data_IF_902509004201
#
_entry.id   IF_902509004201
#
_cell.length_a   1.000
_cell.length_b   1.000
_cell.length_c   1.000
_cell.angle_alpha   90.00
_cell.angle_beta   90.00
_cell.angle_gamma   90.00
#
_symmetry.space_group_name_H-M   'P 1'
#
loop_
_entity.id
_entity.type
_entity.pdbx_description
1 polymer ?
#
# COMPACT_ATOMS: atom_id res chain seq x y z
N UNK A 1 -18.20 0.60 8.82
CA UNK A 1 -18.44 1.38 7.49
C UNK A 1 -18.47 0.35 6.10
N UNK A 2 -18.63 -0.18 5.78
CA UNK A 2 -19.15 -0.86 4.14
C UNK A 2 -19.21 0.12 3.20
N UNK A 3 -17.87 -0.13 2.05
CA UNK A 3 -18.39 1.33 0.90
C UNK A 3 -18.23 -0.05 -0.35
N UNK A 4 -19.09 0.64 -1.61
CA UNK A 4 -19.06 -0.23 -2.97
C UNK A 4 -18.05 -0.24 -3.12
N UNK A 5 -16.62 1.03 -3.06
CA UNK A 5 -15.54 1.71 -3.28
C UNK A 5 -14.92 1.94 -2.36
N UNK A 6 -13.87 1.34 -2.60
CA UNK A 6 -12.16 2.35 -1.64
C UNK A 6 -11.38 3.03 -2.16
N UNK A 7 -11.32 4.31 -1.96
CA UNK A 7 -10.30 4.87 -2.84
C UNK A 7 -8.78 5.43 -1.69
N UNK A 8 -7.52 4.50 -2.33
CA UNK A 8 -6.79 5.16 -1.80
C UNK A 8 -5.12 6.29 -2.11
N UNK A 9 -4.68 7.02 -1.37
CA UNK A 9 -3.82 7.58 -1.73
C UNK A 9 -2.58 7.06 -1.36
N UNK A 10 -1.75 7.30 -1.64
CA UNK A 10 -0.09 6.64 -1.60
C UNK A 10 0.48 7.88 -1.72
N UNK A 11 0.97 9.03 -0.50
CA UNK A 11 1.58 9.91 -0.23
C UNK A 11 3.07 9.42 -0.15
N UNK A 12 4.64 9.77 -0.95
CA UNK A 12 5.62 9.16 -0.38
C UNK A 12 6.48 10.28 -1.45
N UNK A 13 7.92 10.00 -1.29
CA UNK A 13 8.52 10.09 -2.61
C UNK A 13 9.29 9.39 -3.42
N UNK A 14 9.90 9.82 -4.43
CA UNK A 14 10.03 9.53 -5.61
C UNK A 14 11.20 8.04 -5.22
N UNK A 15 11.43 6.83 -5.28
CA UNK A 15 11.66 5.68 -4.73
C UNK A 15 11.28 4.79 -3.77
N UNK A 16 10.56 5.52 -2.90
CA UNK A 16 9.93 5.06 -1.86
C UNK A 16 8.80 3.39 -2.18
N UNK A 17 8.65 3.18 -3.78
CA UNK A 17 7.23 1.97 -4.12
C UNK A 17 5.99 2.77 -3.99
N UNK A 18 5.75 3.92 -3.71
CA UNK A 18 4.04 4.09 -4.00
C UNK A 18 3.67 3.60 -4.95
N UNK A 19 4.46 4.28 -6.14
CA UNK A 19 3.68 3.67 -7.80
C UNK A 19 3.75 1.92 -7.72
N UNK A 20 4.77 0.97 -7.94
CA UNK A 20 4.67 -0.52 -7.23
C UNK A 20 3.32 -0.96 -5.93
N UNK A 21 3.25 -0.33 -4.93
CA UNK A 21 2.05 -0.68 -4.03
C UNK A 21 0.58 -0.61 -4.60
N UNK A 22 0.51 0.72 -4.99
CA UNK A 22 -0.71 0.85 -5.97
C UNK A 22 -1.34 -0.15 -7.02
N UNK A 23 -0.22 -0.41 -7.75
CA UNK A 23 -0.10 -1.20 -8.52
C UNK A 23 -0.57 -2.54 -8.21
N UNK A 24 0.18 -3.26 -7.05
CA UNK A 24 0.38 -4.88 -6.76
C UNK A 24 -0.81 -4.50 -6.20
N UNK A 25 -1.72 -3.82 -5.16
CA UNK A 25 -3.05 -3.81 -5.10
C UNK A 25 -4.10 -3.82 -5.55
N UNK A 26 -3.96 -3.47 -6.96
CA UNK A 26 -4.89 -2.93 -7.85
C UNK A 26 -4.80 -4.29 -8.60
N UNK A 27 -3.86 -5.33 -8.62
CA UNK A 27 -3.83 -6.75 -9.13
C UNK A 27 -3.92 -7.67 -8.25
N UNK A 28 -3.99 -7.24 -7.10
CA UNK A 28 -4.74 -8.48 -6.11
C UNK A 28 -6.06 -7.98 -6.09
N UNK A 29 -6.39 -6.65 -5.75
CA UNK A 29 -7.92 -6.54 -6.45
C UNK A 29 -8.88 -7.38 -7.46
N UNK A 30 -8.36 -7.66 -8.80
CA UNK A 30 -8.66 -8.04 -9.72
C UNK A 30 -8.43 -9.96 -9.37
N UNK A 31 -7.26 -10.16 -8.54
CA UNK A 31 -7.52 -11.83 -8.54
C UNK A 31 -8.16 -12.21 -7.52
N UNK A 32 -8.67 -11.08 -6.81
CA UNK A 32 -10.33 -11.40 -5.95
C UNK A 32 -11.51 -11.29 -6.32
N UNK A 33 -11.66 -11.16 -8.30
CA UNK A 33 -12.82 -11.05 -8.74
C UNK A 33 -13.31 -9.29 -8.89
N UNK A 34 -12.68 -8.54 -8.13
CA UNK A 34 -13.16 -6.87 -7.60
C UNK A 34 -12.57 -6.16 -8.87
N UNK A 35 -12.99 -5.31 -9.13
CA UNK A 35 -12.62 -3.69 -9.95
C UNK A 35 -11.78 -2.69 -9.37
N UNK A 36 -10.86 -2.58 -10.27
CA UNK A 36 -9.45 -1.78 -9.50
C UNK A 36 -9.35 -1.13 -10.64
N UNK A 37 -8.12 -0.10 -10.13
CA UNK A 37 -7.68 1.30 -11.46
C UNK A 37 -6.47 1.26 -10.18
N UNK A 38 -5.45 1.23 -10.93
CA UNK A 38 -3.64 2.04 -10.38
C UNK A 38 -3.54 3.24 -10.88
N UNK A 39 -3.35 4.52 -10.52
CA UNK A 39 -2.90 5.66 -11.56
C UNK A 39 -1.62 6.05 -10.71
N UNK A 40 -0.47 6.45 -11.30
CA UNK A 40 0.60 7.27 -10.71
C UNK A 40 0.42 8.99 -10.50
N UNK A 41 0.68 9.53 -10.03
CA UNK A 41 1.08 11.05 -10.24
C UNK A 41 2.40 11.50 -9.46
N UNK A 42 3.23 11.76 -10.88
CA UNK A 42 4.62 12.97 -10.11
C UNK A 42 4.70 13.50 -11.08
N UNK A 43 5.50 15.12 -11.05
CA UNK A 43 5.71 16.21 -11.79
C UNK A 43 7.18 16.16 -12.65
N UNK A 44 7.61 16.90 -13.24
CA UNK A 44 8.93 16.46 -13.93
C UNK A 44 10.33 16.52 -12.76
N UNK A 45 10.17 16.70 -11.28
CA UNK A 45 11.26 17.04 -10.74
C UNK A 45 11.67 15.51 -10.17
N UNK A 46 13.21 15.30 -10.33
CA UNK A 46 14.00 13.91 -10.10
C UNK A 46 13.92 13.15 -9.16
N UNK A 47 14.70 13.71 -7.77
CA UNK A 47 15.17 13.34 -6.81
C UNK A 47 14.64 13.40 -5.82
N UNK A 48 13.80 12.65 -4.90
CA UNK A 48 13.12 13.05 -3.60
C UNK A 48 12.34 13.64 -3.87
N UNK A 49 11.59 13.93 -5.07
CA UNK A 49 10.18 14.56 -5.32
C UNK A 49 9.02 13.73 -4.57
N UNK A 50 8.00 14.81 -4.50
CA UNK A 50 6.76 14.37 -4.34
C UNK A 50 6.64 13.36 -5.18
N UNK A 51 6.08 12.37 -4.73
CA UNK A 51 5.67 11.41 -5.40
C UNK A 51 3.80 11.20 -5.01
N UNK A 52 3.15 10.77 -5.72
CA UNK A 52 1.71 10.13 -5.01
C UNK A 52 1.21 8.92 -6.23
N UNK A 53 0.26 8.15 -5.84
CA UNK A 53 -0.08 7.07 -6.17
C UNK A 53 -1.30 6.85 -5.78
N UNK A 54 -2.23 6.59 -6.99
CA UNK A 54 -4.00 6.09 -6.27
C UNK A 54 -4.13 4.54 -6.59
N UNK A 55 -4.90 4.24 -6.27
CA UNK A 55 -5.50 2.41 -6.04
C UNK A 55 -6.72 3.17 -5.65
N UNK A 56 -7.73 2.66 -6.29
CA UNK A 56 -9.35 2.39 -6.65
C UNK A 56 -9.38 0.95 -6.48
N UNK A 57 -10.26 0.39 -5.51
CA UNK A 57 -10.98 -0.67 -5.58
C UNK A 57 -12.58 -0.81 -5.22
N UNK A 58 -12.92 -1.69 -5.53
CA UNK A 58 -14.68 -1.64 -6.24
C UNK A 58 -15.41 -3.02 -6.23
N UNK A 59 -16.64 -3.08 -5.66
CA UNK A 59 -17.47 -4.20 -6.14
C UNK A 59 -18.19 -4.26 -7.70
N UNK A 60 -18.15 -2.99 -8.04
CA UNK A 60 -18.49 -2.41 -9.35
C UNK A 60 -17.87 -1.56 -10.14
N UNK A 61 -18.20 -1.62 -11.49
CA UNK A 61 -16.71 -1.10 -12.43
C UNK A 61 -16.83 0.02 -12.04
N UNK A 62 -15.02 0.61 -12.21
CA UNK A 62 -14.77 1.68 -11.96
C UNK A 62 -14.02 2.48 -13.51
N UNK A 63 -14.73 3.62 -13.97
CA UNK A 63 -14.44 4.62 -15.08
C UNK A 63 -13.41 5.47 -14.36
N UNK A 64 -13.85 5.99 -12.99
CA UNK A 64 -13.08 7.37 -12.63
C UNK A 64 -11.37 6.90 -12.72
N UNK A 65 -10.76 7.89 -13.73
CA UNK A 65 -9.39 8.06 -13.74
C UNK A 65 -8.88 9.13 -13.74
N UNK A 66 -7.19 8.86 -12.94
CA UNK A 66 -6.84 10.66 -12.89
C UNK A 66 -6.56 10.79 -11.59
N UNK A 67 -6.62 12.03 -10.75
CA UNK A 67 -6.45 12.64 -9.45
C UNK A 67 -7.18 11.89 -8.57
N UNK A 68 -7.14 11.02 -7.46
CA UNK A 68 -7.64 11.21 -6.19
C UNK A 68 -7.88 12.07 -4.86
N UNK A 69 -9.07 12.85 -5.58
CA UNK A 69 -9.57 13.91 -4.49
C UNK A 69 -10.21 13.25 -3.24
N UNK A 70 -10.58 12.63 -3.09
CA UNK A 70 -11.76 12.07 -2.12
C UNK A 70 -11.06 10.67 -1.64
N UNK A 71 -10.42 10.66 -1.10
CA UNK A 71 -9.84 9.40 -0.40
C UNK A 71 -10.30 9.12 0.76
N UNK A 72 -10.41 7.77 0.97
CA UNK A 72 -11.04 6.71 2.20
C UNK A 72 -10.06 6.47 2.89
N UNK A 73 -8.56 6.23 2.06
CA UNK A 73 -7.20 5.63 2.76
C UNK A 73 -6.52 6.58 2.47
N UNK A 74 -5.42 7.06 3.64
CA UNK A 74 -4.41 8.07 2.92
C UNK A 74 -3.63 7.25 3.44
N UNK A 75 -2.52 6.63 2.70
CA UNK A 75 -0.93 5.71 2.89
C UNK A 75 0.37 7.13 2.99
N UNK A 76 1.13 7.55 3.79
CA UNK A 76 2.31 8.08 4.00
C UNK A 76 3.37 7.58 4.00
N UNK A 77 3.95 7.58 2.90
CA UNK A 77 5.09 6.33 3.02
C UNK A 77 6.45 6.64 3.47
N UNK A 78 6.48 8.51 3.72
CA UNK A 78 7.75 8.83 4.05
C UNK A 78 7.72 9.73 4.81
N UNK A 79 8.10 10.13 6.39
CA UNK A 79 7.90 11.10 7.04
C UNK A 79 8.17 13.23 6.81
N UNK A 80 8.60 13.04 5.89
CA UNK A 80 9.13 14.17 4.95
C UNK A 80 7.68 14.97 4.26
N UNK A 81 6.78 13.75 3.70
CA UNK A 81 5.25 14.69 3.22
C UNK A 81 4.59 15.22 4.43
N UNK A 82 5.18 15.30 5.72
CA UNK A 82 4.36 15.75 6.88
C UNK A 82 5.16 16.91 6.94
N UNK A 83 6.49 16.48 7.50
CA UNK A 83 7.26 17.18 8.12
C UNK A 83 7.82 18.25 7.13
N UNK A 84 8.22 18.21 5.61
CA UNK A 84 8.44 19.01 5.09
C UNK A 84 7.55 19.36 3.89
N UNK A 85 6.70 18.97 4.09
CA UNK A 85 5.23 18.98 2.94
C UNK A 85 5.45 18.54 1.40
N UNK A 86 6.13 17.57 1.61
CA UNK A 86 6.48 17.02 0.21
C UNK A 86 5.59 15.89 -0.22
N UNK A 87 4.23 16.46 -0.18
CA UNK A 87 2.92 16.57 -1.11
C UNK A 87 2.85 17.19 -1.94
N UNK A 88 2.24 16.63 -3.23
CA UNK A 88 1.12 17.32 -4.30
C UNK A 88 0.27 17.68 -2.99
N UNK A 89 -0.81 17.37 -2.57
CA UNK A 89 -1.65 17.57 -1.60
C UNK A 89 -1.47 18.19 -0.66
N UNK A 90 -1.30 19.04 -0.02
CA UNK A 90 -1.10 19.57 0.99
C UNK A 90 -2.63 20.16 1.76
N UNK A 91 -2.86 20.45 2.97
CA UNK A 91 -2.47 19.34 4.49
C UNK A 91 -2.61 17.95 3.27
N UNK A 92 -1.26 17.18 3.92
CA UNK A 92 -1.25 16.00 3.28
C UNK A 92 -2.44 14.72 3.42
N UNK A 93 -3.48 15.39 4.40
CA UNK A 93 -4.72 14.86 4.60
C UNK A 93 -5.90 15.27 4.06
N UNK A 94 -5.42 16.33 3.28
CA UNK A 94 -6.58 16.97 2.56
C UNK A 94 -7.94 16.23 1.36
N UNK A 95 -8.89 16.32 1.60
CA UNK A 95 -10.15 15.72 0.79
C UNK A 95 -10.15 14.37 1.72
N UNK A 96 -9.62 13.92 2.88
CA UNK A 96 -10.11 12.73 3.29
C UNK A 96 -11.17 12.49 3.95
N UNK A 97 -12.19 11.61 3.64
CA UNK A 97 -13.39 11.40 3.73
C UNK A 97 -13.86 10.83 5.34
N UNK A 98 -15.16 11.82 6.08
CA UNK A 98 -15.32 11.23 7.18
C UNK A 98 -14.74 9.62 7.37
N UNK A 99 -15.27 9.36 8.47
CA UNK A 99 -14.67 8.12 9.05
C UNK A 99 -13.27 7.08 7.93
N UNK A 100 -12.65 7.81 7.53
CA UNK A 100 -11.47 7.64 6.83
C UNK A 100 -10.37 6.59 7.64
N UNK A 101 -9.37 6.36 7.40
CA UNK A 101 -8.00 5.68 7.67
C UNK A 101 -6.64 6.93 6.93
N UNK A 102 -6.00 6.95 7.94
CA UNK A 102 -4.79 7.61 7.52
C UNK A 102 -3.41 7.12 8.00
N UNK A 103 -2.67 6.08 7.36
CA UNK A 103 -1.45 5.25 7.58
C UNK A 103 -0.52 6.22 7.68
N UNK A 104 0.78 6.14 8.43
CA UNK A 104 1.90 7.02 8.73
C UNK A 104 2.84 5.78 8.85
N UNK A 105 4.03 5.74 8.08
CA UNK A 105 5.27 5.55 8.14
C UNK A 105 5.87 5.96 8.92
N UNK A 106 6.31 5.90 10.20
CA UNK A 106 6.55 6.28 11.46
C UNK A 106 7.20 5.65 12.40
N UNK A 107 8.14 5.18 13.40
CA UNK A 107 8.14 5.05 14.59
C UNK A 107 7.60 6.15 15.61
N UNK A 108 6.95 7.29 15.63
CA UNK A 108 7.04 8.14 16.45
C UNK A 108 5.81 9.21 15.87
N UNK A 109 5.14 9.60 16.35
CA UNK A 109 4.01 10.65 16.26
C UNK A 109 4.95 12.12 15.54
N UNK A 110 4.19 12.46 14.15
CA UNK A 110 4.41 13.55 13.44
C UNK A 110 3.26 14.73 13.68
N UNK A 111 2.32 14.30 13.63
CA UNK A 111 0.99 15.36 13.65
C UNK A 111 1.33 16.41 14.39
N UNK A 112 0.73 17.39 14.07
CA UNK A 112 0.44 18.88 14.79
C UNK A 112 -0.70 18.14 16.26
N UNK A 113 -0.75 19.07 16.80
CA UNK A 113 -2.30 19.37 17.85
C UNK A 113 -3.37 19.81 16.95
N UNK A 114 -3.00 20.61 15.96
CA UNK A 114 -4.49 21.04 14.59
C UNK A 114 -4.38 20.05 14.04
N UNK A 115 -3.34 19.36 13.34
CA UNK A 115 -3.71 18.31 12.53
C UNK A 115 -4.95 16.87 13.35
N UNK A 116 -3.87 16.82 14.60
CA UNK A 116 -4.91 15.82 14.96
C UNK A 116 -6.50 15.72 15.49
N UNK A 117 -6.64 17.23 16.00
CA UNK A 117 -7.59 17.99 15.93
C UNK A 117 -8.51 17.89 14.98
N UNK A 118 -8.10 18.22 13.82
CA UNK A 118 -9.20 18.17 12.24
C UNK A 118 -9.54 16.40 11.93
N UNK A 119 -8.48 16.12 12.33
CA UNK A 119 -8.77 14.43 11.75
C UNK A 119 -9.72 13.94 12.71
N UNK A 120 -9.89 14.26 13.99
CA UNK A 120 -10.79 13.43 14.89
C UNK A 120 -12.32 14.56 14.52
N UNK A 121 -12.54 15.52 14.58
CA UNK A 121 -13.74 16.24 13.95
C UNK A 121 -13.94 15.59 12.97
N UNK A 122 -13.50 15.11 11.65
CA UNK A 122 -13.63 14.45 10.84
C UNK A 122 -13.97 12.49 11.14
N UNK A 123 -13.70 12.11 12.41
CA UNK A 123 -13.49 10.89 12.70
C UNK A 123 -12.77 9.67 12.30
N UNK A 124 -11.55 10.58 11.52
CA UNK A 124 -10.81 10.14 10.93
C UNK A 124 -9.24 9.15 11.87
N UNK A 125 -9.42 8.05 11.54
CA UNK A 125 -8.36 7.03 12.25
C UNK A 125 -6.90 7.00 11.97
N UNK A 126 -5.73 7.46 12.69
CA UNK A 126 -4.49 7.83 12.42
C UNK A 126 -3.50 6.35 13.22
N UNK A 127 -3.64 5.72 12.42
CA UNK A 127 -2.60 4.82 12.40
C UNK A 127 -0.91 4.90 12.34
N UNK A 128 -0.09 4.71 13.13
CA UNK A 128 1.56 4.83 12.58
C UNK A 128 1.93 2.89 12.78
N UNK A 129 3.09 3.33 11.74
CA UNK A 129 3.61 1.87 11.74
C UNK A 129 5.25 2.22 11.29
N UNK A 130 6.30 1.38 12.33
CA UNK A 130 7.71 1.95 11.53
C UNK A 130 7.85 1.07 10.65
N UNK A 131 7.35 0.75 9.33
CA UNK A 131 7.06 0.68 8.52
C UNK A 131 8.65 0.13 7.45
N UNK A 132 9.38 1.37 7.40
CA UNK A 132 10.89 0.68 6.79
C UNK A 132 11.52 -0.02 7.89
N UNK A 133 11.52 0.02 9.45
CA UNK A 133 12.34 -0.83 9.97
C UNK A 133 11.79 -1.93 10.35
N UNK A 134 10.39 -2.16 10.33
CA UNK A 134 10.11 -3.53 10.01
C UNK A 134 10.10 -4.19 8.52
N UNK A 135 10.55 -3.66 7.19
CA UNK A 135 11.01 -4.60 6.38
C UNK A 135 12.20 -4.61 6.15
N UNK A 136 13.23 -3.32 6.96
CA UNK A 136 14.64 -4.29 7.07
C UNK A 136 15.14 -5.32 8.02
N UNK A 137 14.36 -5.56 9.32
CA UNK A 137 13.97 -6.57 10.42
C UNK A 137 13.47 -8.32 9.75
N UNK A 138 12.39 -7.67 8.69
CA UNK A 138 12.09 -8.98 8.16
C UNK A 138 12.61 -9.62 7.24
N UNK A 139 12.89 -8.18 5.58
CA UNK A 139 13.49 -8.71 4.52
C UNK A 139 15.13 -8.30 4.44
N UNK A 140 15.52 -7.74 5.52
CA UNK A 140 17.48 -7.13 5.30
C UNK A 140 17.02 -6.30 4.02
N UNK A 141 16.14 -5.31 4.00
CA UNK A 141 16.20 -4.19 3.42
C UNK A 141 15.11 -2.75 3.50
N UNK A 142 15.13 -1.73 3.27
CA UNK A 142 14.46 -0.69 3.24
C UNK A 142 13.39 -0.87 2.00
N UNK A 143 14.20 -1.61 0.78
CA UNK A 143 13.61 -1.47 -0.45
C UNK A 143 11.72 -2.05 -0.26
N UNK A 144 11.53 -2.61 0.51
CA UNK A 144 11.04 -3.66 0.98
C UNK A 144 9.17 -2.90 1.90
N UNK A 145 9.91 -1.31 2.35
CA UNK A 145 8.97 -0.58 3.14
C UNK A 145 7.53 -0.26 2.50
N UNK A 146 7.86 -0.70 1.13
CA UNK A 146 6.32 -0.48 0.21
C UNK A 146 5.59 -1.57 0.21
N UNK A 147 6.17 -3.00 0.98
CA UNK A 147 5.21 -4.26 1.20
C UNK A 147 4.68 -3.97 2.82
N UNK A 148 5.29 -3.02 3.56
CA UNK A 148 4.98 -3.15 4.52
C UNK A 148 3.67 -2.34 4.36
N UNK A 149 3.66 -1.17 4.33
CA UNK A 149 2.44 -0.54 3.84
C UNK A 149 1.06 -1.14 3.02
N UNK A 150 1.65 -2.14 2.46
CA UNK A 150 0.30 -3.02 0.99
C UNK A 150 -0.20 -3.62 2.59
N UNK A 151 0.80 -4.52 3.29
CA UNK A 151 0.06 -5.33 4.04
C UNK A 151 -0.74 -4.18 5.33
N UNK A 152 -0.05 -2.95 5.75
CA UNK A 152 -0.88 -2.02 6.74
C UNK A 152 -2.47 -2.20 6.31
N UNK A 153 -2.63 -1.77 4.83
CA UNK A 153 -3.55 -0.97 4.38
C UNK A 153 -4.72 -2.30 4.30
N UNK A 154 -4.36 -3.44 3.69
CA UNK A 154 -4.71 -4.89 4.06
C UNK A 154 -5.56 -5.43 5.08
N UNK A 155 -4.26 -5.33 5.86
CA UNK A 155 -4.63 -5.68 7.26
C UNK A 155 -5.84 -4.60 7.80
N UNK A 156 -5.97 -3.27 8.10
CA UNK A 156 -7.03 -2.82 8.29
C UNK A 156 -8.51 -2.63 7.72
N UNK A 157 -8.10 -2.98 5.60
CA UNK A 157 -9.74 -2.83 5.35
C UNK A 157 -10.04 -3.86 5.36
N UNK A 158 -9.08 -5.03 4.69
CA UNK A 158 -9.39 -6.17 4.39
C UNK A 158 -10.15 -6.14 2.92
N UNK A 159 -9.89 -5.16 2.19
CA UNK A 159 -9.84 -4.70 0.63
C UNK A 159 -9.47 -5.68 -0.11
N UNK A 160 -8.33 -6.84 -0.08
CA UNK A 160 -7.91 -7.58 -1.00
C UNK A 160 -7.31 -8.97 -0.12
N UNK A 161 -7.70 -10.00 -0.42
CA UNK A 161 -7.06 -11.39 0.74
C UNK A 161 -5.92 -11.38 0.75
N UNK A 162 -5.19 -12.16 1.56
CA UNK A 162 -3.74 -12.23 1.23
C UNK A 162 -3.12 -13.58 0.08
N UNK A 163 -4.01 -14.38 -0.01
CA UNK A 163 -3.85 -15.05 -1.58
C UNK A 163 -3.55 -14.30 -2.76
N UNK A 164 -4.58 -13.13 -2.91
CA UNK A 164 -4.57 -12.41 -4.06
C UNK A 164 -3.01 -11.07 -3.96
N UNK A 165 -2.79 -11.16 -2.62
CA UNK A 165 -1.59 -9.93 -2.71
C UNK A 165 -0.34 -11.01 -3.10
N UNK A 166 -0.35 -12.54 -2.51
CA UNK A 166 0.85 -13.35 -2.90
C UNK A 166 1.09 -13.71 -4.24
N UNK A 167 -0.64 -14.00 -5.10
CA UNK A 167 -0.60 -14.12 -6.11
C UNK A 167 0.23 -12.99 -7.24
N UNK A 168 -0.39 -11.38 -7.31
CA UNK A 168 -0.11 -9.79 -7.23
C UNK A 168 1.45 -9.89 -7.07
N UNK A 169 2.00 -10.80 -5.89
CA UNK A 169 3.70 -10.38 -5.87
C UNK A 169 4.15 -11.12 -6.87
N UNK A 170 3.67 -12.60 -6.97
CA UNK A 170 4.40 -13.29 -7.88
C UNK A 170 4.48 -13.16 -9.38
N UNK A 171 3.10 -12.34 -9.43
CA UNK A 171 2.75 -12.16 -10.81
C UNK A 171 3.99 -10.90 -11.54
N UNK A 172 3.73 -9.76 -10.31
CA UNK A 172 4.54 -8.44 -10.45
C UNK A 172 6.24 -8.71 -10.44
N UNK A 173 6.73 -9.88 -9.66
CA UNK A 173 8.34 -9.82 -9.59
C UNK A 173 8.94 -11.00 -9.78
N UNK A 174 7.66 -12.09 -10.08
CA UNK A 174 8.61 -13.37 -9.82
C UNK A 174 8.49 -14.11 -11.51
N UNK A 175 7.78 -12.97 -12.76
CA UNK A 175 7.82 -13.17 -13.87
C UNK A 175 8.96 -14.55 -14.30
N UNK A 176 8.33 -15.73 -15.35
CA UNK A 176 9.23 -17.08 -15.96
C UNK A 176 10.24 -16.38 -17.00
N UNK A 177 11.25 -16.77 -16.88
CA UNK A 177 12.53 -16.80 -17.79
C UNK A 177 12.37 -18.05 -18.71
N UNK A 178 12.15 -17.73 -20.13
CA UNK A 178 11.95 -18.83 -21.27
C UNK A 178 13.67 -19.39 -21.39
N UNK A 179 14.02 -20.58 -21.09
CA UNK A 179 15.56 -20.62 -21.07
C UNK A 179 15.77 -20.82 -22.74
N UNK A 180 16.70 -20.03 -23.53
CA UNK A 180 17.22 -20.27 -24.92
C UNK A 180 18.09 -21.43 -24.40
N UNK A 181 18.30 -23.06 -24.86
CA UNK A 181 18.99 -23.71 -24.46
C UNK A 181 20.53 -23.79 -24.42
N UNK A 182 21.42 -23.29 -23.58
CA UNK A 182 22.65 -23.80 -23.27
C UNK A 182 23.37 -24.16 -21.90
N UNK A 183 24.45 -23.91 -21.78
CA UNK A 183 25.93 -24.63 -21.16
C UNK A 183 25.18 -25.09 -19.45
N UNK A 184 25.81 -25.99 -19.03
CA UNK A 184 25.35 -26.33 -18.14
C UNK A 184 25.73 -25.42 -16.69
N UNK A 185 27.12 -24.23 -17.40
CA UNK A 185 27.51 -22.90 -16.20
C UNK A 185 26.23 -22.27 -16.44
N UNK A 186 25.32 -22.08 -17.79
CA UNK A 186 24.44 -21.22 -17.72
C UNK A 186 22.99 -21.27 -16.83
N UNK A 187 22.82 -22.49 -16.59
CA UNK A 187 21.89 -23.82 -15.77
C UNK A 187 21.95 -23.40 -14.21
N UNK A 188 23.79 -23.59 -14.13
CA UNK A 188 23.52 -22.95 -12.58
C UNK A 188 23.92 -21.89 -12.06
N UNK A 189 24.13 -20.60 -13.25
CA UNK A 189 23.76 -19.53 -12.75
C UNK A 189 22.66 -18.89 -12.62
N UNK A 190 21.87 -19.50 -13.60
CA UNK A 190 19.88 -19.64 -13.96
C UNK A 190 19.58 -19.79 -12.54
N UNK A 191 19.88 -21.65 -11.72
CA UNK A 191 19.25 -21.51 -10.50
C UNK A 191 19.75 -20.72 -9.21
N UNK A 192 20.74 -20.35 -9.44
CA UNK A 192 21.20 -19.12 -8.89
C UNK A 192 20.56 -17.93 -8.65
N UNK A 193 20.27 -17.86 -9.62
CA UNK A 193 19.46 -16.51 -9.78
C UNK A 193 17.76 -16.73 -9.42
N UNK A 194 17.22 -17.97 -9.86
CA UNK A 194 16.06 -18.39 -9.50
C UNK A 194 15.70 -18.52 -7.84
N UNK A 195 16.75 -18.99 -6.96
CA UNK A 195 16.74 -19.48 -5.93
C UNK A 195 16.67 -17.82 -5.16
N UNK A 196 17.39 -16.65 -6.14
CA UNK A 196 17.56 -15.58 -4.78
C UNK A 196 16.25 -14.92 -5.20
N UNK A 197 15.41 -14.66 -6.20
CA UNK A 197 14.15 -14.69 -6.74
C UNK A 197 13.10 -15.31 -5.66
N UNK A 198 12.70 -16.65 -5.44
CA UNK A 198 12.23 -16.57 -4.96
C UNK A 198 12.11 -16.27 -3.36
N UNK A 199 13.39 -15.98 -2.84
CA UNK A 199 13.75 -15.97 -1.51
C UNK A 199 13.27 -14.81 -1.25
N UNK A 200 13.82 -13.44 -2.12
CA UNK A 200 13.11 -12.10 -2.42
C UNK A 200 11.23 -12.05 -2.18
N UNK A 201 11.27 -12.61 -3.00
CA UNK A 201 9.52 -12.84 -2.84
C UNK A 201 8.79 -13.55 -1.10
N UNK A 202 9.30 -14.25 -1.08
CA UNK A 202 9.04 -14.68 0.36
C UNK A 202 9.52 -13.77 1.46
N UNK A 203 10.56 -13.14 1.40
CA UNK A 203 11.00 -12.09 2.46
C UNK A 203 9.72 -10.71 2.09
N UNK A 204 9.56 -10.29 0.78
CA UNK A 204 8.50 -9.58 0.32
C UNK A 204 7.20 -9.74 0.76
N UNK A 205 6.65 -11.19 0.97
CA UNK A 205 4.96 -11.82 1.41
C UNK A 205 5.48 -11.88 3.09
N UNK A 206 6.88 -12.34 3.38
CA UNK A 206 6.69 -12.09 4.66
C UNK A 206 6.64 -10.73 5.72
N UNK A 207 7.23 -9.89 4.95
CA UNK A 207 6.81 -8.72 5.40
C UNK A 207 5.64 -7.89 5.53
N UNK A 208 4.51 -8.29 3.78
CA UNK A 208 3.34 -7.79 3.99
C UNK A 208 2.30 -8.72 5.35
N UNK A 209 2.84 -9.84 5.54
CA UNK A 209 1.90 -10.96 6.27
C UNK A 209 2.49 -10.10 7.87
N UNK A 210 3.56 -9.97 8.18
CA UNK A 210 3.94 -9.43 9.36
C UNK A 210 3.31 -7.84 9.56
N UNK A 211 3.21 -6.96 8.51
CA UNK A 211 2.45 -5.51 8.59
C UNK A 211 1.26 -6.02 8.51
N UNK A 212 0.29 -6.69 7.96
CA UNK A 212 -1.05 -6.98 8.06
C UNK A 212 -1.34 -7.50 9.76
N UNK A 213 -0.85 -8.33 10.02
CA UNK A 213 -1.11 -8.57 11.19
C UNK A 213 -1.21 -7.56 12.38
N UNK A 214 -0.38 -7.00 12.15
CA UNK A 214 -0.30 -5.75 13.31
C UNK A 214 -0.99 -4.62 12.75
N UNK A 215 -1.39 -4.21 11.44
CA UNK A 215 -2.20 -3.89 11.32
C UNK A 215 -3.97 -3.95 11.62
N UNK A 216 -4.26 -5.61 11.52
CA UNK A 216 -5.57 -5.98 11.68
C UNK A 216 -5.55 -6.08 13.06
N UNK A 217 -4.52 -6.03 14.28
CA UNK A 217 -5.12 -6.01 15.20
C UNK A 217 -5.20 -4.61 15.86
N UNK A 218 -4.40 -3.99 15.21
CA UNK A 218 -4.94 -2.28 15.84
C UNK A 218 -6.23 -2.10 15.33
N UNK A 219 -6.63 -2.25 14.22
CA UNK A 219 -8.22 -2.43 13.51
C UNK A 219 -9.56 -3.03 14.41
N UNK A 220 -8.97 -4.28 14.66
CA UNK A 220 -9.64 -4.24 15.88
C UNK A 220 -9.78 -3.79 17.41
N UNK A 221 -8.93 -3.55 17.87
CA UNK A 221 -8.63 -2.94 18.66
C UNK A 221 -9.30 -1.52 19.02
N UNK A 222 -9.15 -0.57 17.70
CA UNK A 222 -9.72 0.31 17.60
C UNK A 222 -11.29 0.23 16.78
N UNK A 223 -11.67 -0.82 16.75
CA UNK A 223 -12.77 -0.90 16.18
C UNK A 223 -13.35 -0.20 14.55
N UNK A 224 -11.92 -0.33 13.86
CA UNK A 224 -12.03 0.16 12.65
C UNK A 224 -12.68 -0.42 11.70
N UNK A 225 -13.82 -0.26 11.13
CA UNK A 225 -14.81 -1.42 9.99
C UNK A 225 -14.38 -0.54 8.69
N UNK A 226 -13.85 -0.02 8.06
CA UNK A 226 -13.33 0.37 6.60
C UNK A 226 -13.17 -0.65 5.88
N UNK A 227 -14.29 -1.70 4.81
CA UNK A 227 -14.42 -2.37 4.27
C UNK A 227 -14.89 -2.11 3.05
N UNK A 228 -14.37 -2.90 1.82
CA UNK A 228 -14.97 -2.75 0.73
C UNK A 228 -16.10 -4.45 0.65
N UNK A 229 -17.15 -3.62 0.30
CA UNK A 229 -18.20 -4.93 -0.15
C UNK A 229 -19.42 -4.31 -0.10
N UNK A 230 -20.45 -5.00 -0.39
CA UNK A 230 -22.37 -4.44 -0.97
C UNK A 230 -22.51 -4.28 0.90
N UNK A 231 -23.05 -2.75 0.79
CA UNK A 231 -23.79 -2.17 2.04
C UNK A 231 -24.79 -2.49 2.33
N UNK A 232 -25.68 -3.12 1.39
CA UNK A 232 -26.93 -3.66 1.91
C UNK A 232 -26.72 -5.79 2.17
N UNK A 233 -25.91 -6.20 2.36
CA UNK A 233 -25.23 -7.49 2.43
C UNK A 233 -24.93 -7.22 3.97
N UNK A 234 -24.12 -6.54 4.88
CA UNK A 234 -23.73 -6.41 6.26
C UNK A 234 -25.01 -6.56 7.03
N UNK A 235 -24.79 -7.86 7.73
CA UNK A 235 -25.37 -7.97 8.93
C UNK A 235 -24.39 -8.36 10.24
#
# INVERSE_FOLDING_TARGET
MIKKRLNIRMSGLGGQGAVTAAHVMAMAANRDGKFSISNPFFGAEKRMAPAESYCRIGIERIYDRGELVFPDVIEVFHPQVITMGKSYTMPFYSGIKEGGVVIINSGQPLLSEEDVQRLKDLNVAVFYIAGTELAIETAGTELSTNMTMIGSVAGITKCVSMEALDGALQERFGKKFVASGGTASLDEAIKKKFAKKEMLLAKNLATVKRAYEIAAEWAEKNKIELRVGNPAVAV
#
